data_IF_936933527826
#
_entry.id   IF_936933527826
#
_cell.length_a   1.000
_cell.length_b   1.000
_cell.length_c   1.000
_cell.angle_alpha   90.00
_cell.angle_beta   90.00
_cell.angle_gamma   90.00
#
_symmetry.space_group_name_H-M   'P 1'
#
loop_
_entity.id
_entity.type
_entity.pdbx_description
1 polymer ?
#
# COMPACT_ATOMS: atom_id res chain seq x y z
N UNK A 1 -31.28 -19.98 2.86
CA UNK A 1 -30.12 -19.12 3.63
C UNK A 1 -29.20 -19.41 3.45
N UNK A 2 -28.33 -18.87 2.03
CA UNK A 2 -26.88 -18.95 1.83
C UNK A 2 -25.99 -18.12 2.47
N UNK A 3 -24.99 -19.14 3.16
CA UNK A 3 -24.20 -19.04 4.06
C UNK A 3 -23.01 -18.36 3.27
N UNK A 4 -23.21 -16.95 2.69
CA UNK A 4 -21.83 -16.85 1.76
C UNK A 4 -21.44 -15.81 2.92
N UNK A 5 -20.27 -17.15 3.34
CA UNK A 5 -19.15 -15.90 4.50
C UNK A 5 -18.47 -14.95 3.82
N UNK A 6 -18.37 -14.40 4.99
CA UNK A 6 -18.14 -12.79 3.86
C UNK A 6 -16.96 -13.07 3.46
N UNK A 7 -16.69 -12.69 1.53
CA UNK A 7 -15.79 -12.65 0.85
C UNK A 7 -14.40 -12.10 1.63
N UNK A 8 -13.69 -13.50 1.81
CA UNK A 8 -12.21 -13.26 2.61
C UNK A 8 -11.69 -12.24 3.20
N UNK A 9 -11.23 -12.18 4.60
CA UNK A 9 -10.71 -11.14 5.40
C UNK A 9 -9.65 -10.57 4.30
N UNK A 10 -9.10 -9.25 4.08
CA UNK A 10 -8.30 -8.77 3.59
C UNK A 10 -6.74 -9.14 4.17
N UNK A 11 -6.05 -10.04 3.81
CA UNK A 11 -4.97 -10.29 4.39
C UNK A 11 -3.85 -9.26 5.26
N UNK A 12 -4.04 -8.02 4.53
CA UNK A 12 -3.70 -6.67 5.02
C UNK A 12 -2.32 -6.74 4.11
N UNK A 13 -2.15 -7.71 3.62
CA UNK A 13 -0.95 -8.12 2.48
C UNK A 13 -0.70 -7.57 0.96
N UNK A 14 -0.33 -5.96 0.80
CA UNK A 14 -0.29 -5.70 -0.65
C UNK A 14 1.20 -5.67 -1.21
N UNK A 15 1.01 -6.78 -2.60
CA UNK A 15 2.29 -6.96 -2.78
C UNK A 15 2.63 -6.87 -4.01
N UNK A 16 2.78 -5.92 -4.96
CA UNK A 16 2.80 -5.28 -6.18
C UNK A 16 4.13 -5.27 -6.70
N UNK A 17 4.55 -5.62 -8.21
CA UNK A 17 5.60 -5.57 -9.08
C UNK A 17 5.59 -4.08 -9.57
N UNK A 18 6.55 -3.35 -9.40
CA UNK A 18 6.87 -2.03 -9.55
C UNK A 18 8.48 -1.89 -10.89
N UNK A 19 8.46 -1.24 -11.48
CA UNK A 19 9.92 -0.80 -12.19
C UNK A 19 10.92 0.04 -11.00
N UNK A 20 12.10 -0.51 -11.21
CA UNK A 20 13.17 -0.48 -10.44
C UNK A 20 13.43 0.69 -10.20
N UNK A 21 13.20 1.82 -10.60
CA UNK A 21 13.19 3.26 -11.12
C UNK A 21 12.41 4.19 -10.07
N UNK A 22 11.28 3.15 -10.11
CA UNK A 22 10.17 3.96 -9.51
C UNK A 22 10.03 3.21 -7.79
N UNK A 23 10.25 2.16 -7.50
CA UNK A 23 10.80 1.62 -6.13
C UNK A 23 12.15 2.63 -5.75
N UNK A 24 12.92 2.99 -6.05
CA UNK A 24 14.07 3.73 -5.87
C UNK A 24 13.15 5.57 -5.69
N UNK A 25 12.59 5.93 -6.46
CA UNK A 25 12.37 7.45 -6.54
C UNK A 25 11.28 6.94 -4.81
N UNK A 26 10.17 6.34 -4.94
CA UNK A 26 9.69 5.80 -3.60
C UNK A 26 10.27 5.67 -2.48
N UNK A 27 11.20 4.91 -2.19
CA UNK A 27 12.05 5.09 -1.21
C UNK A 27 12.83 6.04 -1.08
N UNK A 28 13.37 6.93 -1.92
CA UNK A 28 13.71 8.22 -1.23
C UNK A 28 13.46 9.05 -1.26
N UNK A 29 11.97 9.18 -1.16
CA UNK A 29 10.87 10.24 -1.21
C UNK A 29 10.74 10.46 0.64
N UNK A 30 10.14 8.56 0.71
CA UNK A 30 9.79 8.35 2.15
C UNK A 30 10.89 8.33 2.96
N UNK A 31 12.37 7.96 2.27
CA UNK A 31 13.48 8.34 3.52
C UNK A 31 13.15 10.19 4.15
N UNK A 32 13.08 11.21 2.88
CA UNK A 32 13.22 12.52 2.97
C UNK A 32 11.77 12.80 3.81
N UNK A 33 10.44 12.25 4.18
CA UNK A 33 10.05 12.38 4.96
C UNK A 33 9.96 11.82 5.93
N UNK A 34 11.11 10.77 6.55
CA UNK A 34 10.66 10.34 7.58
C UNK A 34 10.09 9.00 7.84
N UNK A 35 9.65 8.76 6.96
CA UNK A 35 8.84 7.49 7.01
C UNK A 35 9.40 5.97 6.40
N UNK A 36 8.71 5.13 6.61
CA UNK A 36 9.05 3.66 6.08
C UNK A 36 8.46 3.78 4.96
N UNK A 37 9.09 2.58 4.06
CA UNK A 37 8.63 2.47 2.10
C UNK A 37 6.62 2.08 2.47
N UNK A 38 6.81 1.46 3.35
CA UNK A 38 5.26 0.66 3.73
C UNK A 38 4.60 2.19 4.25
N UNK A 39 4.93 2.80 4.95
CA UNK A 39 3.96 3.84 5.55
C UNK A 39 3.73 4.70 4.57
N UNK A 40 4.92 5.17 3.63
CA UNK A 40 4.48 5.89 2.98
C UNK A 40 3.46 5.77 2.06
N UNK A 41 3.79 4.36 1.81
CA UNK A 41 2.49 4.00 0.78
C UNK A 41 1.35 3.85 0.71
N UNK A 42 1.07 3.30 2.52
CA UNK A 42 -0.51 3.42 2.78
C UNK A 42 -0.81 5.02 2.82
N UNK A 43 -0.12 5.81 3.73
CA UNK A 43 -0.53 7.17 3.73
C UNK A 43 -1.17 8.07 1.89
N UNK A 44 0.05 7.36 0.99
CA UNK A 44 -0.65 7.85 -0.45
C UNK A 44 -1.55 6.98 -1.07
N UNK A 45 -1.89 5.59 -0.67
CA UNK A 45 -3.05 5.01 -0.82
C UNK A 45 -4.35 5.29 0.09
N UNK A 46 -4.40 6.03 0.79
CA UNK A 46 -5.35 6.20 1.50
C UNK A 46 -6.03 7.34 1.49
N UNK A 47 -5.17 8.70 0.47
CA UNK A 47 -5.00 9.94 -0.05
C UNK A 47 -5.80 9.94 -1.18
N UNK A 48 -5.17 8.84 -1.73
CA UNK A 48 -5.84 8.26 -3.46
C UNK A 48 -7.64 7.71 -3.38
N UNK A 49 -7.57 7.32 -1.84
CA UNK A 49 -9.10 6.43 -2.12
C UNK A 49 -9.87 7.26 -1.76
N UNK A 50 -9.50 8.62 -0.96
CA UNK A 50 -10.41 9.36 0.19
C UNK A 50 -11.10 8.65 0.97
N UNK A 51 -10.12 7.79 1.88
CA UNK A 51 -10.39 7.23 3.18
C UNK A 51 -9.81 8.21 4.48
#
# INVERSE_FOLDING_TARGET
KRNIEPKKKYSGKFNVRVPSNLHANIASVAMAEGKSLNQWIVDTLEHAAHI
#
